data_IF_169240598690
#
_entry.id   IF_169240598690
#
_cell.length_a   1.000
_cell.length_b   1.000
_cell.length_c   1.000
_cell.angle_alpha   90.00
_cell.angle_beta   90.00
_cell.angle_gamma   90.00
#
_symmetry.space_group_name_H-M   'P 1'
#
loop_
_entity.id
_entity.type
_entity.pdbx_description
1 polymer ?
#
# COMPACT_ATOMS: atom_id res chain seq x y z
N UNK A 1 -6.83 2.21 23.45
CA UNK A 1 -5.61 2.15 22.08
C UNK A 1 -6.18 1.96 21.50
N UNK A 2 -6.00 3.29 20.64
CA UNK A 2 -6.68 3.92 18.59
C UNK A 2 -6.59 2.23 17.72
N UNK A 3 -7.74 1.69 17.67
CA UNK A 3 -7.55 0.78 16.68
C UNK A 3 -6.75 0.91 15.17
N UNK A 4 -6.61 2.02 15.05
CA UNK A 4 -6.05 2.84 13.56
C UNK A 4 -5.02 3.78 13.88
N UNK A 5 -4.00 3.66 13.22
CA UNK A 5 -2.86 4.59 13.20
C UNK A 5 -3.60 5.89 12.52
N UNK A 6 -3.28 7.03 13.20
CA UNK A 6 -3.20 8.39 12.57
C UNK A 6 -3.44 9.12 11.10
N UNK A 7 -2.41 8.01 10.39
CA UNK A 7 -1.99 8.47 8.94
C UNK A 7 -2.86 7.49 7.75
N UNK A 8 -4.21 6.85 8.58
CA UNK A 8 -4.72 6.43 7.79
C UNK A 8 -5.83 6.83 6.70
N UNK A 9 -5.69 6.11 5.58
CA UNK A 9 -6.98 7.21 4.46
C UNK A 9 -8.19 6.96 5.10
N UNK A 10 -8.81 8.47 5.39
CA UNK A 10 -9.77 9.08 5.63
C UNK A 10 -9.68 8.82 7.40
N UNK A 11 -9.04 8.59 7.90
CA UNK A 11 -9.25 9.03 9.96
C UNK A 11 -8.81 10.38 10.39
N UNK A 12 -8.66 11.37 9.61
CA UNK A 12 -8.98 12.61 10.37
C UNK A 12 -9.09 13.82 9.48
N UNK A 13 -10.33 14.36 10.68
CA UNK A 13 -10.64 15.89 10.22
C UNK A 13 -9.86 16.55 10.23
N UNK A 14 -9.20 16.86 9.26
CA UNK A 14 -8.04 17.76 9.67
C UNK A 14 -8.99 19.33 10.07
N UNK A 15 -8.34 20.13 10.87
CA UNK A 15 -9.52 21.48 11.14
C UNK A 15 -9.37 22.69 10.16
N UNK A 16 -10.47 22.72 9.01
CA UNK A 16 -10.55 23.45 8.37
C UNK A 16 -9.61 24.74 8.28
N UNK A 17 -9.80 25.53 9.27
CA UNK A 17 -9.23 26.66 9.30
C UNK A 17 -7.11 26.40 8.89
N UNK A 18 -6.78 25.33 8.89
CA UNK A 18 -5.33 25.18 8.51
C UNK A 18 -5.41 25.16 6.83
N UNK A 19 -6.45 24.54 6.14
CA UNK A 19 -6.65 24.86 4.81
C UNK A 19 -6.73 26.07 4.46
N UNK A 20 -7.67 26.54 5.25
CA UNK A 20 -8.33 28.24 4.90
C UNK A 20 -6.82 28.97 5.23
N UNK A 21 -5.96 29.03 5.95
CA UNK A 21 -4.88 29.67 5.94
C UNK A 21 -3.71 29.73 4.71
N UNK A 22 -3.87 28.15 4.47
CA UNK A 22 -2.36 27.82 3.96
C UNK A 22 -3.10 28.41 1.77
N UNK A 23 -4.52 28.47 1.85
CA UNK A 23 -5.19 28.31 0.65
C UNK A 23 -4.82 30.18 0.10
N UNK A 24 -5.21 30.90 1.56
CA UNK A 24 -5.10 32.41 1.36
C UNK A 24 -3.81 32.98 1.46
N UNK A 25 -2.80 32.26 2.27
CA UNK A 25 -1.10 32.51 1.69
C UNK A 25 -0.80 32.76 -0.05
N UNK A 26 -1.16 31.48 -0.23
CA UNK A 26 -1.05 31.35 -1.63
C UNK A 26 -2.00 31.90 -2.48
N UNK A 27 -3.03 32.37 -2.10
CA UNK A 27 -3.60 33.75 -2.84
C UNK A 27 -2.93 35.33 -2.81
N UNK A 28 -2.84 34.99 -1.87
CA UNK A 28 -2.19 36.58 -0.99
C UNK A 28 -0.55 36.26 -2.05
N UNK A 29 -0.17 35.17 -2.20
CA UNK A 29 1.55 35.21 -3.20
C UNK A 29 1.13 35.42 -4.36
N UNK A 30 -0.21 35.07 -4.93
CA UNK A 30 -0.59 35.10 -6.13
C UNK A 30 -0.78 36.31 -6.96
N UNK A 31 -1.45 36.90 -5.99
CA UNK A 31 -1.76 38.64 -5.81
C UNK A 31 -0.67 39.87 -5.81
N UNK A 32 0.31 39.22 -5.19
CA UNK A 32 1.74 40.22 -5.16
C UNK A 32 2.00 39.69 -5.60
N UNK A 33 2.55 38.63 -6.47
CA UNK A 33 3.10 38.46 -7.50
C UNK A 33 2.66 38.47 -9.21
N UNK A 34 1.95 39.56 -9.33
CA UNK A 34 0.99 40.20 -9.89
C UNK A 34 0.94 38.65 -10.84
N UNK A 35 -0.04 38.22 -10.26
CA UNK A 35 -0.86 36.73 -11.13
C UNK A 35 0.77 35.83 -11.55
N UNK A 36 1.59 36.07 -10.97
CA UNK A 36 2.82 34.94 -11.04
C UNK A 36 2.52 33.07 -11.01
N UNK A 37 2.20 32.26 -11.30
CA UNK A 37 2.24 31.05 -11.01
C UNK A 37 3.46 30.13 -10.73
N UNK A 38 4.12 30.33 -11.63
CA UNK A 38 5.83 30.07 -11.25
C UNK A 38 6.66 30.48 -9.58
N UNK A 39 6.14 31.91 -9.52
CA UNK A 39 6.55 32.21 -7.90
C UNK A 39 6.10 31.55 -6.88
N UNK A 40 4.33 31.35 -6.99
CA UNK A 40 3.91 30.91 -5.90
C UNK A 40 4.25 29.16 -6.12
N UNK A 41 4.86 28.61 -6.75
CA UNK A 41 4.98 27.52 -7.33
C UNK A 41 6.78 27.16 -6.46
N UNK A 42 7.52 28.07 -6.40
CA UNK A 42 8.15 28.48 -6.01
C UNK A 42 8.66 28.37 -4.41
N UNK A 43 7.99 29.31 -3.95
CA UNK A 43 7.48 29.30 -2.43
C UNK A 43 6.83 27.94 -1.95
N UNK A 44 5.55 27.67 -2.56
CA UNK A 44 5.07 26.65 -2.01
C UNK A 44 6.02 25.54 -2.06
N UNK A 45 6.74 25.04 -2.88
CA UNK A 45 7.78 23.66 -2.88
C UNK A 45 8.42 23.46 -2.05
N UNK A 46 8.75 24.67 -0.95
CA UNK A 46 9.28 24.31 0.34
C UNK A 46 8.69 24.06 1.37
N UNK A 47 7.10 24.17 1.48
CA UNK A 47 6.41 24.03 2.13
C UNK A 47 5.75 22.19 1.82
N UNK A 48 5.92 21.96 0.39
CA UNK A 48 5.00 20.75 0.32
C UNK A 48 6.49 19.58 0.32
N UNK A 49 7.45 19.69 -0.20
CA UNK A 49 8.69 19.06 -0.24
C UNK A 49 8.74 18.33 1.36
N UNK A 50 9.30 18.54 2.29
CA UNK A 50 8.88 17.77 3.39
C UNK A 50 7.22 17.15 3.85
N UNK A 51 6.49 17.33 3.62
CA UNK A 51 5.50 16.45 3.85
C UNK A 51 4.75 16.11 2.41
N UNK A 52 5.16 15.85 0.90
CA UNK A 52 5.12 15.13 -0.02
C UNK A 52 6.29 13.92 -0.15
N UNK A 53 6.28 13.03 0.53
CA UNK A 53 7.18 12.20 0.08
C UNK A 53 6.72 10.99 -0.26
N UNK A 54 6.72 11.04 -1.57
CA UNK A 54 6.49 9.98 -2.57
C UNK A 54 6.29 8.49 -2.50
N UNK A 55 7.88 8.19 -2.19
CA UNK A 55 7.92 6.76 -1.15
C UNK A 55 7.20 6.30 -0.25
N UNK A 56 6.13 7.83 0.71
CA UNK A 56 5.45 6.85 1.87
C UNK A 56 3.96 7.67 1.52
N UNK A 57 3.82 7.29 -0.23
CA UNK A 57 2.57 7.82 -0.30
C UNK A 57 1.99 6.62 -0.23
N UNK A 58 1.34 5.64 0.54
CA UNK A 58 0.33 4.19 0.60
C UNK A 58 -1.03 4.64 -0.34
N UNK A 59 -0.48 3.61 -0.51
CA UNK A 59 -2.06 3.05 -1.73
C UNK A 59 -2.97 3.03 -1.12
N UNK A 60 -4.15 3.34 -2.30
CA UNK A 60 -5.45 3.34 -1.56
C UNK A 60 -5.92 1.99 -1.19
N UNK A 61 -6.31 1.77 0.13
CA UNK A 61 -6.39 0.20 0.44
C UNK A 61 -7.36 -0.30 -0.25
N UNK A 62 -8.75 0.19 -0.91
CA UNK A 62 -9.76 -0.51 -1.34
C UNK A 62 -8.79 -0.96 -2.86
N UNK A 63 -8.07 -0.15 -3.36
CA UNK A 63 -7.44 0.08 -4.82
C UNK A 63 -6.63 -1.35 -4.58
N UNK A 64 -5.57 -1.26 -3.23
CA UNK A 64 -4.49 -2.63 -3.71
C UNK A 64 -5.14 -4.13 -2.85
N UNK A 65 -5.93 -3.90 -2.41
CA UNK A 65 -7.17 -4.81 -1.97
C UNK A 65 -7.57 -5.66 -3.77
N UNK A 66 -8.05 -4.88 -4.33
CA UNK A 66 -8.25 -5.32 -6.00
C UNK A 66 -7.27 -5.70 -6.56
N UNK A 67 -6.12 -5.03 -6.23
CA UNK A 67 -4.96 -5.16 -6.98
C UNK A 67 -4.40 -6.33 -6.53
N UNK A 68 -4.55 -7.10 -5.59
CA UNK A 68 -4.24 -8.32 -4.35
C UNK A 68 -5.33 -9.66 -4.76
N UNK A 69 -6.30 -9.08 -4.98
CA UNK A 69 -7.36 -10.59 -5.29
C UNK A 69 -7.54 -10.73 -7.11
N UNK A 70 -6.99 -9.90 -7.28
CA UNK A 70 -7.22 -9.81 -9.17
C UNK A 70 -5.47 -10.92 -9.59
N UNK A 71 -4.53 -10.35 -9.04
CA UNK A 71 -3.07 -11.24 -8.73
C UNK A 71 -3.55 -13.01 -8.54
N UNK A 72 -3.97 -12.91 -7.28
CA UNK A 72 -4.41 -14.44 -6.73
C UNK A 72 -5.55 -14.36 -7.37
N UNK A 73 -6.23 -14.35 -8.56
CA UNK A 73 -7.65 -14.56 -9.16
C UNK A 73 -8.49 -15.05 -8.07
N UNK A 74 -8.70 -14.48 -7.38
CA UNK A 74 -9.76 -14.63 -6.09
C UNK A 74 -10.96 -13.41 -6.16
N UNK A 75 -12.13 -13.97 -6.34
CA UNK A 75 -13.51 -13.06 -6.42
C UNK A 75 -13.31 -11.66 -5.11
N UNK A 76 -13.65 -10.41 -5.32
CA UNK A 76 -13.93 -9.54 -4.15
C UNK A 76 -14.95 -9.16 -4.62
N UNK A 77 -15.66 -8.77 -3.36
CA UNK A 77 -16.99 -8.40 -3.30
C UNK A 77 -17.18 -7.26 -2.04
N UNK A 78 -17.98 -6.07 -2.48
CA UNK A 78 -18.14 -5.14 -1.31
C UNK A 78 -19.67 -4.79 -0.99
N UNK A 79 -20.16 -5.61 -0.11
CA UNK A 79 -21.36 -5.10 0.84
C UNK A 79 -21.77 -4.07 1.23
N UNK A 80 -22.99 -3.35 1.25
CA UNK A 80 -22.99 -2.50 2.09
C UNK A 80 -24.76 -2.06 2.40
N UNK A 81 -24.94 -2.38 3.60
CA UNK A 81 -25.96 -2.05 4.42
C UNK A 81 -25.84 -0.86 5.42
N UNK A 82 -26.67 -0.06 4.57
CA UNK A 82 -27.53 1.17 5.00
C UNK A 82 -28.21 0.83 6.36
N UNK A 83 -27.72 0.48 7.64
CA UNK A 83 -28.71 1.08 8.76
C UNK A 83 -28.56 2.22 9.48
N UNK A 84 -29.87 3.03 9.20
CA UNK A 84 -29.94 4.26 9.71
C UNK A 84 -28.76 5.67 9.08
N UNK A 85 -28.25 5.74 10.29
CA UNK A 85 -27.33 7.10 10.54
C UNK A 85 -25.94 6.28 10.36
N UNK A 86 -25.37 4.89 10.31
CA UNK A 86 -23.94 4.62 9.88
C UNK A 86 -24.18 3.62 8.79
N UNK A 87 -23.24 3.67 7.74
CA UNK A 87 -23.02 2.80 6.73
C UNK A 87 -22.15 1.69 7.54
N UNK A 88 -22.61 0.38 7.67
CA UNK A 88 -21.92 -0.90 7.52
C UNK A 88 -21.51 -1.26 6.41
N UNK A 89 -20.14 -1.76 6.06
CA UNK A 89 -19.26 -2.14 4.83
C UNK A 89 -18.99 -3.18 5.11
N UNK A 90 -18.84 -4.51 4.15
CA UNK A 90 -18.27 -5.46 4.61
C UNK A 90 -17.59 -6.16 3.29
N UNK A 91 -16.34 -6.42 3.28
CA UNK A 91 -15.71 -7.27 2.20
C UNK A 91 -15.37 -8.63 2.02
N UNK A 92 -15.79 -9.14 1.10
CA UNK A 92 -15.91 -10.55 1.48
C UNK A 92 -14.97 -11.26 -0.12
N UNK A 93 -14.07 -12.18 0.31
CA UNK A 93 -13.39 -12.68 -0.63
C UNK A 93 -13.73 -14.14 -0.88
N UNK A 94 -13.39 -14.47 -2.03
CA UNK A 94 -14.05 -15.81 -2.48
C UNK A 94 -14.97 -16.49 -1.54
N UNK A 95 -16.32 -15.45 -0.96
CA UNK A 95 -17.79 -15.62 -0.02
C UNK A 95 -17.35 -15.61 1.05
N UNK A 96 -16.16 -15.24 1.83
CA UNK A 96 -15.71 -15.46 2.95
C UNK A 96 -15.31 -13.70 3.73
N UNK A 97 -16.37 -13.46 4.42
CA UNK A 97 -16.23 -12.15 5.34
C UNK A 97 -14.78 -12.21 5.76
N UNK A 98 -13.62 -10.95 5.15
CA UNK A 98 -12.74 -10.44 5.58
C UNK A 98 -12.19 -9.76 6.19
N UNK A 99 -13.43 -8.78 6.18
CA UNK A 99 -13.67 -7.11 6.96
C UNK A 99 -14.67 -6.16 6.98
N UNK A 100 -14.68 -5.60 8.10
CA UNK A 100 -15.94 -5.14 8.03
C UNK A 100 -15.77 -3.88 8.58
N UNK A 101 -16.42 -2.43 8.32
CA UNK A 101 -16.62 -1.39 9.11
C UNK A 101 -17.75 -0.65 8.81
N UNK A 102 -18.42 -0.09 10.22
CA UNK A 102 -19.23 1.04 10.36
C UNK A 102 -18.71 2.54 10.56
N UNK A 103 -19.26 3.44 9.63
CA UNK A 103 -18.87 4.70 9.51
C UNK A 103 -20.25 5.38 8.84
N UNK A 104 -19.94 7.02 8.97
CA UNK A 104 -21.54 7.75 8.93
C UNK A 104 -20.87 8.17 7.33
N UNK A 105 -19.64 8.37 7.01
CA UNK A 105 -19.35 8.87 5.40
C UNK A 105 -18.85 7.10 4.78
N UNK A 106 -19.39 7.21 3.34
CA UNK A 106 -19.10 5.81 2.75
C UNK A 106 -17.49 5.39 2.49
N UNK A 107 -16.50 6.08 2.29
CA UNK A 107 -15.22 6.22 1.37
C UNK A 107 -14.41 5.69 3.05
N UNK A 108 -14.98 6.37 4.27
CA UNK A 108 -14.27 5.78 5.26
C UNK A 108 -14.19 4.90 5.74
N UNK A 109 -15.76 3.88 5.43
CA UNK A 109 -16.22 2.64 5.76
C UNK A 109 -15.67 1.69 4.47
N UNK A 110 -15.44 2.11 3.76
CA UNK A 110 -14.91 1.19 2.61
C UNK A 110 -13.45 1.23 2.62
N UNK A 111 -12.61 2.36 3.35
CA UNK A 111 -11.52 2.39 3.08
C UNK A 111 -10.95 1.45 4.89
N UNK A 112 -11.49 1.89 5.65
CA UNK A 112 -11.56 0.97 7.03
C UNK A 112 -11.66 -0.75 6.70
N UNK A 113 -12.89 -1.14 6.23
CA UNK A 113 -12.86 -2.41 5.79
C UNK A 113 -12.17 -2.85 4.94
N UNK A 114 -11.60 -2.75 4.06
CA UNK A 114 -10.35 -2.94 3.01
C UNK A 114 -9.35 -3.03 3.84
N UNK A 115 -8.84 -2.29 4.35
CA UNK A 115 -7.31 -2.11 5.13
C UNK A 115 -7.11 -3.16 6.25
N UNK A 116 -8.63 -3.62 6.70
CA UNK A 116 -8.45 -5.08 7.84
C UNK A 116 -7.91 -6.23 7.66
N UNK A 117 -8.45 -6.52 6.34
CA UNK A 117 -7.83 -7.77 5.33
C UNK A 117 -6.53 -7.73 5.05
N UNK A 118 -5.87 -6.39 4.35
CA UNK A 118 -4.61 -5.93 3.79
C UNK A 118 -3.57 -5.98 4.89
N UNK A 119 -4.15 -5.66 5.91
CA UNK A 119 -2.98 -5.58 7.33
C UNK A 119 -2.83 -7.40 7.65
N UNK A 120 -3.91 -8.18 7.29
CA UNK A 120 -3.66 -9.43 8.00
C UNK A 120 -2.78 -10.31 6.35
N UNK A 121 -2.90 -9.67 5.66
CA UNK A 121 -2.38 -10.90 4.45
C UNK A 121 -0.71 -9.96 4.43
N UNK A 122 -0.68 -9.12 4.56
CA UNK A 122 0.84 -8.29 4.39
C UNK A 122 1.31 -9.05 5.86
N UNK A 123 1.10 -9.44 7.13
CA UNK A 123 1.67 -10.09 8.29
C UNK A 123 1.79 -11.68 7.46
N UNK A 124 0.80 -12.38 7.12
CA UNK A 124 1.23 -13.37 6.85
C UNK A 124 2.03 -13.83 5.10
N UNK A 125 2.34 -12.80 4.16
CA UNK A 125 3.10 -12.59 3.05
C UNK A 125 4.35 -12.32 3.78
N UNK A 126 4.66 -11.42 4.97
CA UNK A 126 6.27 -11.26 5.59
C UNK A 126 6.69 -12.72 6.36
N UNK A 127 5.82 -13.33 6.96
CA UNK A 127 6.15 -14.77 7.10
C UNK A 127 6.64 -16.00 5.90
N UNK A 128 5.69 -15.97 4.98
CA UNK A 128 6.36 -16.98 3.95
C UNK A 128 7.97 -16.21 3.86
N UNK A 129 8.40 -15.18 3.14
CA UNK A 129 9.89 -14.82 2.98
C UNK A 129 10.61 -14.87 4.18
N UNK A 130 10.33 -15.17 5.04
CA UNK A 130 10.77 -15.46 6.27
C UNK A 130 11.47 -16.77 6.33
N UNK A 131 10.47 -18.31 6.26
CA UNK A 131 10.52 -19.36 6.61
C UNK A 131 10.87 -19.98 4.50
N UNK A 132 11.16 -18.94 3.57
CA UNK A 132 11.77 -19.55 2.57
C UNK A 132 13.29 -18.88 2.26
N UNK A 133 14.11 -18.80 3.54
CA UNK A 133 15.33 -18.30 3.33
C UNK A 133 16.21 -19.59 3.93
N UNK A 134 15.88 -20.68 4.83
CA UNK A 134 16.12 -21.22 5.24
C UNK A 134 16.43 -22.71 5.04
N UNK A 135 15.83 -23.05 3.66
CA UNK A 135 16.08 -24.40 2.99
C UNK A 135 16.86 -25.03 1.55
N UNK A 136 17.93 -23.74 1.43
CA UNK A 136 18.86 -24.48 1.00
C UNK A 136 20.25 -24.47 1.76
N UNK A 137 20.64 -25.16 2.03
CA UNK A 137 21.94 -25.59 2.22
C UNK A 137 22.32 -27.32 2.52
N UNK A 138 22.69 -27.89 1.48
CA UNK A 138 23.68 -28.81 1.88
C UNK A 138 23.55 -30.12 0.54
N UNK A 139 24.58 -30.06 -0.67
CA UNK A 139 25.26 -30.85 -1.14
C UNK A 139 26.73 -30.22 -1.27
N UNK A 140 28.23 -31.25 -0.95
CA UNK A 140 28.95 -30.64 -1.26
C UNK A 140 29.66 -31.39 -2.85
N UNK A 141 30.10 -30.56 -3.78
CA UNK A 141 30.98 -30.79 -4.88
C UNK A 141 32.68 -31.05 -4.05
N UNK A 142 33.04 -32.26 -4.17
CA UNK A 142 34.61 -32.66 -4.15
C UNK A 142 35.26 -32.75 -5.26
N UNK A 143 36.05 -32.02 -5.91
CA UNK A 143 37.07 -31.79 -6.54
C UNK A 143 37.93 -32.96 -6.33
N UNK A 144 38.29 -33.62 -8.01
CA UNK A 144 39.70 -34.10 -7.61
C UNK A 144 40.37 -34.46 -9.40
N UNK A 145 41.40 -33.47 -9.54
CA UNK A 145 42.53 -33.89 -10.73
C UNK A 145 43.08 -35.10 -11.04
N UNK A 146 43.63 -35.09 -11.80
CA UNK A 146 44.77 -35.48 -12.48
C UNK A 146 45.02 -36.49 -14.06
N UNK A 147 45.91 -35.82 -14.49
CA UNK A 147 46.38 -36.11 -16.14
C UNK A 147 46.72 -37.55 -16.28
N UNK A 148 46.99 -37.97 -17.36
CA UNK A 148 47.49 -38.98 -18.18
C UNK A 148 47.03 -40.43 -18.36
N UNK A 149 46.88 -40.27 -19.59
CA UNK A 149 47.30 -41.08 -20.75
C UNK A 149 46.39 -42.81 -20.97
N UNK A 150 46.40 -42.95 -22.50
CA UNK A 150 46.48 -44.28 -23.24
C UNK A 150 45.82 -45.15 -23.67
N UNK A 151 44.35 -45.39 -24.21
CA UNK A 151 44.57 -46.38 -25.30
C UNK A 151 43.21 -46.09 -26.28
N UNK A 152 43.41 -46.08 -27.24
CA UNK A 152 43.63 -47.10 -28.40
C UNK A 152 42.01 -48.08 -28.88
N UNK A 153 41.55 -47.84 -29.97
CA UNK A 153 40.60 -49.01 -30.09
C UNK A 153 39.16 -48.98 -30.10
N UNK A 154 38.54 -49.07 -30.78
CA UNK A 154 38.23 -49.46 -32.35
C UNK A 154 37.00 -49.31 -32.78
N UNK A 155 36.52 -48.88 -34.22
CA UNK A 155 35.76 -49.18 -35.27
C UNK A 155 34.09 -49.65 -34.60
N UNK A 156 32.77 -48.98 -35.40
CA UNK A 156 32.69 -48.66 -36.40
C UNK A 156 32.22 -47.23 -36.97
#
# INVERSE_FOLDING_TARGET
MCKYPVHSNGLLDPPKVLSDIVESLIGAIYFDSNFDQEEVWRVFRNLADPLINLETLGKHPVSELFEFCQKTRRGVKIVKDEWDKNLKVEVLIDGELVGSATYAQKEIAQNRAAKAPLDKLKETMGQIESESASADVSEPFDELDIAGNTKMSVKY
#
